data_IF_247317831413
#
_entry.id   IF_247317831413
#
_cell.length_a   1.000
_cell.length_b   1.000
_cell.length_c   1.000
_cell.angle_alpha   90.00
_cell.angle_beta   90.00
_cell.angle_gamma   90.00
#
_symmetry.space_group_name_H-M   'P 1'
#
loop_
_entity.id
_entity.type
_entity.pdbx_description
1 polymer ?
#
# COMPACT_ATOMS: atom_id res chain seq x y z
N UNK A 1 15.04 14.42 14.50
CA UNK A 1 14.83 12.35 14.70
C UNK A 1 14.45 12.17 13.48
N UNK A 2 14.94 10.90 12.82
CA UNK A 2 13.95 10.22 11.86
C UNK A 2 14.24 9.22 12.17
N UNK A 3 13.35 8.42 11.18
CA UNK A 3 13.68 6.96 11.58
C UNK A 3 13.44 5.76 10.43
N UNK A 4 14.13 4.72 9.81
CA UNK A 4 14.26 4.30 9.15
C UNK A 4 13.38 2.98 9.13
N UNK A 5 13.10 2.69 7.65
CA UNK A 5 12.43 1.94 7.23
C UNK A 5 13.77 1.31 5.84
N UNK A 6 13.91 -0.59 6.56
CA UNK A 6 14.98 -0.97 5.98
C UNK A 6 14.27 -2.25 5.19
N UNK A 7 14.90 -2.17 4.21
CA UNK A 7 15.17 -3.63 3.61
C UNK A 7 16.25 -4.40 3.62
N UNK A 8 16.55 -5.89 4.26
CA UNK A 8 17.70 -6.66 3.93
C UNK A 8 18.60 -5.72 5.34
N UNK A 9 18.45 -5.22 5.89
CA UNK A 9 19.29 -4.24 7.28
C UNK A 9 20.10 -3.14 6.78
N UNK A 10 20.25 -2.93 4.91
CA UNK A 10 20.99 -2.12 4.42
C UNK A 10 20.71 -1.23 3.43
N UNK A 11 19.32 -1.36 3.11
CA UNK A 11 19.03 -0.41 2.53
C UNK A 11 17.03 0.60 2.61
N UNK A 12 17.64 1.81 2.54
CA UNK A 12 16.43 2.40 3.26
C UNK A 12 15.30 2.62 2.32
N UNK A 13 14.63 2.52 2.25
CA UNK A 13 13.22 2.47 1.86
C UNK A 13 12.32 3.70 2.06
N UNK A 14 12.56 4.58 3.27
CA UNK A 14 12.31 5.94 3.51
C UNK A 14 12.66 6.25 4.89
N UNK A 15 12.39 7.62 5.37
CA UNK A 15 13.32 8.24 6.24
C UNK A 15 12.46 9.24 6.56
N UNK A 16 11.30 8.73 7.44
CA UNK A 16 10.40 9.54 7.71
C UNK A 16 11.06 10.36 9.28
N UNK A 17 9.95 11.78 9.13
CA UNK A 17 10.26 12.18 11.08
C UNK A 17 9.45 11.51 11.78
N UNK A 18 10.02 11.15 12.97
CA UNK A 18 9.58 10.05 14.05
C UNK A 18 8.59 10.34 14.22
N UNK A 19 7.40 11.32 14.39
CA UNK A 19 6.11 11.09 14.37
C UNK A 19 5.12 11.22 13.28
N UNK A 20 5.37 11.55 11.99
CA UNK A 20 5.39 10.49 10.59
C UNK A 20 4.86 9.07 10.86
N UNK A 21 6.50 8.48 11.24
CA UNK A 21 6.80 6.72 11.11
C UNK A 21 5.71 6.36 12.02
N UNK A 22 5.75 7.01 13.91
CA UNK A 22 4.75 6.34 14.42
C UNK A 22 2.71 6.68 14.00
N UNK A 23 2.82 7.59 13.50
CA UNK A 23 1.26 7.66 12.81
C UNK A 23 1.29 6.66 12.17
N UNK A 24 2.14 6.02 11.21
CA UNK A 24 1.89 5.51 10.01
C UNK A 24 2.01 3.60 10.69
N UNK A 25 3.02 3.32 11.65
CA UNK A 25 3.18 2.03 12.40
C UNK A 25 1.60 1.78 13.45
N UNK A 26 1.04 3.02 13.84
CA UNK A 26 -0.09 2.61 14.60
C UNK A 26 -1.22 2.30 13.71
N UNK A 27 -1.35 2.89 11.90
CA UNK A 27 -2.28 2.29 11.48
C UNK A 27 -1.96 1.06 11.44
N UNK A 28 -1.00 -0.04 11.16
CA UNK A 28 -0.38 -0.97 10.77
C UNK A 28 -1.40 -2.19 10.91
N UNK A 29 -1.21 -2.28 12.34
CA UNK A 29 -2.22 -3.46 13.35
C UNK A 29 -3.33 -3.11 12.92
N UNK A 30 -4.28 -1.98 12.29
CA UNK A 30 -5.71 -1.49 11.64
C UNK A 30 -5.46 -2.47 10.71
N UNK A 31 -5.18 -2.06 9.68
CA UNK A 31 -5.15 -2.76 8.08
C UNK A 31 -4.80 -4.47 8.58
N UNK A 32 -3.93 -5.00 9.30
CA UNK A 32 -3.11 -6.33 9.54
C UNK A 32 -4.68 -6.89 10.00
N UNK A 33 -5.51 -6.41 10.87
CA UNK A 33 -7.21 -6.82 11.24
C UNK A 33 -7.98 -7.04 10.38
N UNK A 34 -8.12 -5.82 9.35
CA UNK A 34 -9.04 -5.43 8.48
C UNK A 34 -8.37 -6.72 7.45
N UNK A 35 -7.58 -6.89 7.07
CA UNK A 35 -6.81 -7.97 5.51
C UNK A 35 -6.69 -9.49 6.23
N UNK A 36 -6.73 -9.70 7.58
CA UNK A 36 -6.00 -11.14 8.54
C UNK A 36 -4.86 -11.10 7.80
N UNK A 37 -4.20 -10.67 7.51
CA UNK A 37 -2.45 -10.53 7.11
C UNK A 37 -1.02 -9.83 7.30
N UNK A 38 0.35 -10.81 8.30
CA UNK A 38 1.16 -9.90 8.30
C UNK A 38 1.16 -9.00 7.28
N UNK A 39 1.88 -7.68 7.87
CA UNK A 39 1.97 -6.39 7.06
C UNK A 39 3.67 -6.21 6.33
N UNK A 40 4.60 -7.16 7.33
CA UNK A 40 5.61 -7.13 7.23
C UNK A 40 6.29 -6.10 7.30
N UNK A 41 5.76 -4.99 7.65
CA UNK A 41 6.64 -4.09 9.18
C UNK A 41 7.03 -4.91 10.39
N UNK A 42 8.57 -4.80 10.93
CA UNK A 42 9.21 -4.72 11.68
C UNK A 42 8.24 -4.18 12.77
N UNK A 43 8.97 -4.67 14.45
CA UNK A 43 8.64 -3.39 15.19
C UNK A 43 9.87 -1.80 15.29
N UNK A 44 9.46 -0.87 15.79
CA UNK A 44 10.66 -0.03 16.03
C UNK A 44 12.17 -0.12 16.37
N UNK A 45 12.83 -0.30 16.42
CA UNK A 45 13.91 -0.72 17.44
C UNK A 45 15.18 0.12 16.71
N UNK A 46 15.65 0.64 17.90
CA UNK A 46 16.67 2.09 18.05
C UNK A 46 16.83 2.37 16.24
N UNK A 47 15.20 3.05 16.28
CA UNK A 47 15.09 3.90 15.52
C UNK A 47 14.92 3.65 13.71
N UNK A 48 15.22 1.88 13.69
CA UNK A 48 14.54 1.66 12.47
C UNK A 48 13.85 0.10 12.42
N UNK A 49 12.91 0.11 11.50
CA UNK A 49 11.95 -1.02 11.08
C UNK A 49 12.09 -1.35 10.06
N UNK A 50 12.73 -3.05 10.20
CA UNK A 50 13.04 -4.10 9.19
C UNK A 50 11.84 -4.41 8.31
N UNK A 51 11.65 -4.65 7.06
CA UNK A 51 11.08 -4.91 6.13
C UNK A 51 11.07 -6.23 5.35
N UNK A 52 10.21 -6.71 6.25
CA UNK A 52 10.17 -8.10 5.15
C UNK A 52 8.90 -7.85 3.83
N UNK A 53 9.61 -7.85 2.85
CA UNK A 53 9.19 -7.46 0.92
C UNK A 53 7.99 -8.57 0.87
N UNK A 54 8.63 -9.84 1.59
CA UNK A 54 7.60 -10.69 0.60
C UNK A 54 6.08 -11.03 1.52
N UNK A 55 6.41 -10.77 2.52
CA UNK A 55 5.15 -10.14 3.79
C UNK A 55 4.51 -9.24 3.18
N UNK A 56 5.31 -7.85 2.99
CA UNK A 56 4.70 -6.70 2.45
C UNK A 56 4.14 -6.58 0.75
N UNK A 57 4.77 -7.77 -0.16
CA UNK A 57 4.15 -7.91 -1.37
C UNK A 57 2.76 -8.80 -1.05
N UNK A 58 2.77 -9.38 -0.22
CA UNK A 58 1.47 -9.82 -0.14
C UNK A 58 0.26 -9.44 0.64
N UNK A 59 0.70 -8.30 1.40
CA UNK A 59 -0.34 -7.46 2.06
C UNK A 59 -0.74 -6.15 0.98
N UNK A 60 0.50 -5.81 0.72
CA UNK A 60 -0.18 -4.63 -0.87
C UNK A 60 -0.89 -4.76 -1.49
N UNK A 61 -0.87 -6.35 -1.80
CA UNK A 61 -1.58 -6.89 -2.58
C UNK A 61 -3.02 -6.85 -2.46
N UNK A 62 -3.17 -7.56 -1.07
CA UNK A 62 -4.71 -7.43 -0.52
C UNK A 62 -5.05 -5.92 0.01
N UNK A 63 -4.28 -5.21 0.43
CA UNK A 63 -4.72 -3.93 0.00
C UNK A 63 -5.31 -3.04 -1.06
N UNK A 64 -5.06 -3.20 -1.94
CA UNK A 64 -5.29 -2.75 -3.51
C UNK A 64 -6.29 -3.11 -3.64
N UNK A 65 -6.54 -4.96 -3.68
CA UNK A 65 -7.58 -5.93 -4.16
C UNK A 65 -8.86 -5.06 -3.33
N UNK A 66 -8.62 -4.49 -1.73
CA UNK A 66 -9.75 -4.14 -0.68
C UNK A 66 -10.20 -3.11 -1.07
N UNK A 67 -9.07 -1.51 -2.07
CA UNK A 67 -9.05 -0.55 -2.21
C UNK A 67 -10.04 -0.52 -3.70
N UNK A 68 -10.00 -2.04 -4.38
CA UNK A 68 -10.55 -1.47 -5.81
C UNK A 68 -12.50 -2.08 -5.23
N UNK A 69 -12.23 -2.90 -4.14
CA UNK A 69 -13.54 -3.66 -3.85
C UNK A 69 -14.86 -2.71 -3.36
N UNK A 70 -14.11 -1.63 -2.41
CA UNK A 70 -14.33 -0.81 -1.80
C UNK A 70 -15.50 0.07 -2.46
N UNK A 71 -17.42 -0.26 -2.67
CA UNK A 71 -18.04 1.01 -2.87
C UNK A 71 -18.29 2.19 -2.06
N UNK A 72 -17.95 1.86 -1.13
CA UNK A 72 -17.99 2.54 0.37
C UNK A 72 -17.53 4.06 0.59
N UNK A 73 -17.50 5.09 0.11
CA UNK A 73 -16.61 6.00 -0.43
C UNK A 73 -16.12 6.45 1.16
N UNK A 74 -16.55 6.45 2.22
CA UNK A 74 -16.10 6.64 3.90
C UNK A 74 -15.15 5.98 3.92
N UNK A 75 -15.17 4.74 3.42
CA UNK A 75 -14.35 3.58 3.98
C UNK A 75 -12.87 3.66 2.79
N UNK A 76 -13.39 4.32 1.49
CA UNK A 76 -12.37 4.29 0.71
C UNK A 76 -10.96 5.45 1.29
N UNK A 77 -12.07 6.98 1.62
CA UNK A 77 -11.42 7.78 1.99
C UNK A 77 -10.53 7.84 3.59
N UNK A 78 -11.21 7.37 4.79
CA UNK A 78 -10.23 6.71 5.23
C UNK A 78 -9.00 5.72 5.07
N UNK A 79 -9.08 4.70 4.27
CA UNK A 79 -7.65 4.22 4.20
C UNK A 79 -6.75 4.25 2.98
N UNK A 80 -7.47 5.23 2.39
CA UNK A 80 -6.76 6.00 1.13
C UNK A 80 -5.04 6.26 1.42
N UNK A 81 -4.64 7.17 2.67
CA UNK A 81 -3.78 7.83 2.88
C UNK A 81 -2.52 6.33 3.06
N UNK A 82 -2.83 5.78 4.16
CA UNK A 82 -2.53 4.22 4.68
C UNK A 82 -1.96 3.39 3.27
N UNK A 83 -3.00 3.11 2.80
CA UNK A 83 -3.09 2.03 1.30
C UNK A 83 -2.09 2.59 0.68
N UNK A 84 -1.85 4.26 0.54
CA UNK A 84 -0.83 4.34 -1.17
C UNK A 84 0.24 4.59 -0.10
N UNK A 85 0.33 4.99 1.00
CA UNK A 85 2.11 4.59 1.56
C UNK A 85 2.33 3.56 2.13
N UNK A 86 1.77 2.78 2.12
CA UNK A 86 2.20 1.34 1.97
C UNK A 86 2.69 0.53 0.70
N UNK A 87 1.60 1.05 -0.12
CA UNK A 87 1.84 0.35 -1.29
C UNK A 87 3.22 1.31 -2.23
N UNK A 88 2.97 2.61 -1.70
CA UNK A 88 4.90 2.79 -1.88
C UNK A 88 6.05 2.39 -1.29
N UNK A 89 6.00 2.24 -0.21
CA UNK A 89 6.72 1.59 0.47
C UNK A 89 7.11 -0.12 -0.50
N UNK A 90 6.12 -1.15 -0.95
CA UNK A 90 6.16 -1.99 -1.73
C UNK A 90 6.65 -2.31 -2.57
N UNK A 91 5.95 -1.54 -3.62
CA UNK A 91 7.09 -0.02 -4.66
C UNK A 91 8.52 -0.49 -4.15
N UNK A 92 8.82 0.39 -3.65
CA UNK A 92 10.13 0.44 -3.33
C UNK A 92 11.07 -0.60 -2.89
N UNK A 93 10.34 -1.72 -2.26
CA UNK A 93 10.92 -2.76 -1.69
C UNK A 93 11.26 -3.53 -2.74
N UNK A 94 10.72 -3.48 -4.50
CA UNK A 94 10.81 -4.16 -5.54
C UNK A 94 9.43 -5.45 -5.44
N UNK A 95 8.50 -5.56 -4.89
CA UNK A 95 7.31 -5.72 -4.75
C UNK A 95 6.41 -5.76 -6.27
N UNK A 96 6.06 -7.06 -6.97
CA UNK A 96 5.12 -6.72 -7.61
C UNK A 96 4.00 -6.94 -7.35
N UNK A 97 3.44 -5.72 -7.54
CA UNK A 97 2.05 -5.10 -7.37
C UNK A 97 1.00 -5.44 -8.76
N UNK A 98 -0.05 -6.01 -8.08
CA UNK A 98 -1.55 -6.51 -8.70
C UNK A 98 -2.35 -5.22 -8.78
N UNK A 99 -1.60 -4.08 -9.38
CA UNK A 99 -2.98 -3.09 -9.70
C UNK A 99 -4.17 -3.36 -10.37
N UNK A 100 -4.28 -4.36 -11.46
CA UNK A 100 -5.42 -4.51 -12.16
C UNK A 100 -5.76 -6.04 -11.57
N UNK A 101 -7.22 -5.99 -11.78
CA UNK A 101 -7.78 -7.51 -10.81
C UNK A 101 -7.44 -8.48 -12.72
N UNK A 102 -7.13 -10.04 -12.41
CA UNK A 102 -7.58 -10.69 -13.05
C UNK A 102 -8.42 -10.83 -14.30
N UNK A 103 -8.41 -10.80 -15.18
CA UNK A 103 -9.44 -10.84 -16.30
C UNK A 103 -10.65 -11.63 -16.07
N UNK A 104 -10.17 -12.91 -15.28
CA UNK A 104 -11.14 -13.55 -14.50
C UNK A 104 -12.11 -12.92 -13.55
N UNK A 105 -11.89 -12.00 -12.49
CA UNK A 105 -12.18 -12.09 -11.75
C UNK A 105 -12.98 -10.62 -11.31
N UNK A 106 -12.56 -10.34 -13.09
CA UNK A 106 -12.71 -8.92 -13.42
C UNK A 106 -14.52 -9.13 -14.10
N UNK A 107 -14.78 -10.77 -14.55
CA UNK A 107 -15.81 -10.75 -15.39
C UNK A 107 -16.50 -11.59 -14.36
N UNK A 108 -16.09 -12.26 -13.35
CA UNK A 108 -17.16 -12.57 -12.53
C UNK A 108 -17.58 -11.62 -11.46
N UNK A 109 -17.14 -10.57 -11.16
CA UNK A 109 -17.79 -9.58 -10.71
C UNK A 109 -18.83 -8.98 -11.03
N UNK A 110 -18.34 -8.76 -12.37
CA UNK A 110 -19.90 -7.71 -13.10
C UNK A 110 -20.97 -8.67 -14.04
N UNK A 111 -20.47 -10.01 -13.70
CA UNK A 111 -22.04 -11.06 -13.76
C UNK A 111 -22.87 -11.07 -13.00
N UNK A 112 -22.59 -10.58 -11.55
CA UNK A 112 -23.07 -10.86 -10.06
C UNK A 112 -24.14 -9.56 -10.39
N UNK A 113 -23.81 -8.52 -11.07
CA UNK A 113 -24.19 -6.80 -11.19
C UNK A 113 -25.51 -7.05 -12.18
N UNK A 114 -26.22 -6.33 -11.94
CA UNK A 114 -27.59 -6.00 -13.18
C UNK A 114 -26.52 -5.03 -14.00
N UNK A 115 -27.56 -5.82 -15.06
CA UNK A 115 -27.23 -4.50 -16.03
C UNK A 115 -27.74 -3.28 -16.17
N UNK A 116 -26.02 -2.47 -16.66
CA UNK A 116 -25.79 -1.38 -16.95
C UNK A 116 -24.67 -0.79 -15.19
N UNK A 117 -25.39 -1.67 -14.24
CA UNK A 117 -24.19 -1.06 -12.65
C UNK A 117 -22.83 -1.83 -12.87
N UNK A 118 -22.90 -2.64 -13.83
CA UNK A 118 -21.96 -3.55 -13.81
C UNK A 118 -20.52 -2.44 -14.68
N UNK A 119 -20.90 -1.42 -15.58
CA UNK A 119 -20.20 -0.51 -16.37
C UNK A 119 -19.88 1.13 -15.15
N UNK A 120 -20.82 1.29 -14.47
CA UNK A 120 -20.34 2.10 -13.56
C UNK A 120 -19.62 2.10 -12.22
N UNK A 121 -19.77 0.82 -11.82
CA UNK A 121 -19.27 0.27 -10.48
C UNK A 121 -17.14 -0.27 -11.34
N UNK A 122 -17.58 -0.67 -12.42
CA UNK A 122 -16.22 -0.96 -13.19
C UNK A 122 -15.30 0.78 -13.14
N UNK A 123 -16.10 1.45 -13.96
CA UNK A 123 -15.61 3.18 -14.28
C UNK A 123 -15.08 3.70 -13.22
N UNK A 124 -15.89 3.59 -11.82
CA UNK A 124 -15.86 4.42 -10.48
C UNK A 124 -14.25 3.02 -9.64
N UNK A 125 -14.12 2.18 -10.24
CA UNK A 125 -12.96 1.40 -9.40
C UNK A 125 -11.85 1.80 -10.78
N UNK A 126 -12.15 2.04 -11.87
CA UNK A 126 -10.37 2.50 -12.72
C UNK A 126 -10.29 3.66 -11.96
N UNK A 127 -11.15 4.40 -11.99
CA UNK A 127 -11.06 6.05 -11.44
C UNK A 127 -10.10 5.97 -10.27
N UNK A 128 -11.00 5.23 -9.15
CA UNK A 128 -9.99 5.08 -7.75
C UNK A 128 -8.48 4.66 -7.48
N UNK A 129 -8.48 3.28 -8.64
CA UNK A 129 -7.28 2.81 -8.80
C UNK A 129 -6.35 4.06 -9.75
N UNK A 130 -6.52 4.53 -10.50
CA UNK A 130 -5.88 5.83 -11.36
C UNK A 130 -5.48 6.93 -10.21
N UNK A 131 -6.50 7.42 -9.86
CA UNK A 131 -5.98 8.31 -8.51
C UNK A 131 -4.92 7.46 -7.16
N UNK A 132 -5.44 6.03 -6.62
CA UNK A 132 -4.72 5.44 -5.85
C UNK A 132 -2.76 5.17 -6.77
N UNK A 133 -2.86 5.26 -7.55
CA UNK A 133 -1.30 5.24 -8.39
C UNK A 133 -0.86 6.72 -8.63
N UNK A 134 -1.67 7.12 -8.72
CA UNK A 134 -1.03 8.76 -9.03
C UNK A 134 -0.71 9.09 -7.10
N UNK A 135 -1.63 8.87 -6.58
CA UNK A 135 -0.89 9.14 -5.21
C UNK A 135 -0.02 8.43 -4.60
N UNK A 136 0.13 7.58 -4.74
CA UNK A 136 1.82 6.49 -5.08
C UNK A 136 2.74 7.00 -5.59
N UNK A 137 3.04 7.84 -6.68
CA UNK A 137 3.78 8.67 -7.41
C UNK A 137 4.46 9.54 -6.53
N UNK A 138 2.98 10.43 -6.38
CA UNK A 138 3.24 11.55 -5.64
C UNK A 138 3.83 11.35 -4.44
N UNK A 139 3.84 9.90 -3.55
CA UNK A 139 4.35 9.82 -2.26
C UNK A 139 6.09 9.77 -2.41
N UNK A 140 5.86 8.65 -3.45
CA UNK A 140 7.04 8.24 -3.91
C UNK A 140 8.34 9.65 -3.86
N UNK A 141 8.01 10.55 -4.98
CA UNK A 141 8.50 11.65 -5.11
C UNK A 141 8.86 12.58 -3.53
N UNK A 142 8.44 12.26 -2.70
CA UNK A 142 8.29 13.35 -1.35
C UNK A 142 8.96 12.33 -0.42
N UNK A 143 8.87 10.90 -0.68
CA UNK A 143 10.02 9.85 0.44
C UNK A 143 11.57 10.15 0.06
N UNK A 144 12.00 10.53 -0.93
CA UNK A 144 13.29 10.92 -1.35
C UNK A 144 13.62 9.29 -2.36
N UNK A 145 14.99 9.65 -2.43
CA UNK A 145 15.26 8.03 -3.38
C UNK A 145 15.59 6.75 -2.11
N UNK A 146 15.21 5.38 -2.81
CA UNK A 146 15.80 4.50 -2.04
C UNK A 146 17.65 4.82 -1.51
N UNK A 147 17.89 4.49 -0.55
CA UNK A 147 19.58 4.90 -0.45
C UNK A 147 20.43 3.64 -0.18
N UNK A 148 21.56 2.52 -0.35
CA UNK A 148 21.92 1.95 0.44
C UNK A 148 22.26 3.00 1.79
N UNK A 149 22.77 1.98 2.81
CA UNK A 149 23.42 2.87 4.01
C UNK A 149 24.85 2.62 3.84
N UNK A 150 25.39 2.77 3.22
CA UNK A 150 27.07 2.84 2.47
C UNK A 150 26.77 3.38 0.87
N UNK A 151 26.60 4.94 1.38
CA UNK A 151 26.77 5.78 0.11
C UNK A 151 27.91 6.92 0.27
N UNK A 152 29.34 6.19 0.97
CA UNK A 152 30.15 7.35 1.15
C UNK A 152 30.57 8.19 -0.03
#
# INVERSE_FOLDING_TARGET
MSQYFLLGGDTVLWNPATGVARLFLRQVPVFEAETGLPSGFGPMINDECEVDAAALEVFANALLDHHRRTIHAIRAALSEGFVATAVTLAERAGAALRWEAPPDERARLRAELPAGSAEVVASAEDEGLRAMREMVRWLDGRMGPVTGWYDD
#
